data_IF_267670105392
#
_entry.id   IF_267670105392
#
_cell.length_a   1.000
_cell.length_b   1.000
_cell.length_c   1.000
_cell.angle_alpha   90.00
_cell.angle_beta   90.00
_cell.angle_gamma   90.00
#
_symmetry.space_group_name_H-M   'P 1'
#
loop_
_entity.id
_entity.type
_entity.pdbx_description
1 polymer ?
#
# COMPACT_ATOMS: atom_id res chain seq x y z
N UNK A 1 -12.22 9.48 3.52
CA UNK A 1 -12.45 10.10 4.95
C UNK A 1 -11.76 9.09 5.75
N UNK A 2 -10.91 9.71 7.18
CA UNK A 2 -10.05 8.92 7.90
C UNK A 2 -11.09 8.54 8.87
N UNK A 3 -11.00 7.01 9.13
CA UNK A 3 -11.42 6.54 10.22
C UNK A 3 -10.51 5.50 10.87
N UNK A 4 -10.34 5.89 12.11
CA UNK A 4 -9.26 4.49 13.04
C UNK A 4 -10.31 3.30 13.55
N UNK A 5 -9.77 2.47 12.80
CA UNK A 5 -10.01 1.16 12.82
C UNK A 5 -9.81 0.01 14.65
N UNK A 6 -8.64 0.30 14.42
CA UNK A 6 -7.51 0.32 15.81
C UNK A 6 -6.54 1.11 16.26
N UNK A 7 -6.67 1.43 17.70
CA UNK A 7 -5.34 2.41 18.29
C UNK A 7 -5.03 2.07 19.50
N UNK A 8 -3.99 1.51 19.80
CA UNK A 8 -3.49 0.99 21.62
C UNK A 8 -2.25 2.14 21.60
N UNK A 9 -2.46 3.54 20.71
CA UNK A 9 -1.13 4.39 21.11
C UNK A 9 0.36 4.13 20.51
N UNK A 10 0.55 2.57 20.19
CA UNK A 10 1.73 2.33 19.33
C UNK A 10 1.19 1.99 18.06
N UNK A 11 0.44 0.82 18.15
CA UNK A 11 -0.49 -0.25 16.94
C UNK A 11 -1.09 0.97 16.39
N UNK A 12 -1.65 1.30 15.24
CA UNK A 12 -3.04 1.54 14.57
C UNK A 12 -2.97 1.32 12.83
N UNK A 13 -4.54 1.36 12.93
CA UNK A 13 -4.84 0.79 11.72
C UNK A 13 -6.10 1.97 11.41
N UNK A 14 -5.70 2.27 10.20
CA UNK A 14 -6.73 3.89 9.44
C UNK A 14 -7.12 3.34 8.42
N UNK A 15 -8.58 2.80 8.29
CA UNK A 15 -9.13 3.37 6.57
C UNK A 15 -9.26 4.76 6.00
N UNK A 16 -8.97 4.76 4.81
CA UNK A 16 -9.30 5.88 4.30
C UNK A 16 -10.41 5.43 2.80
N UNK A 17 -11.53 5.81 3.35
CA UNK A 17 -12.62 5.75 2.17
C UNK A 17 -13.21 6.76 1.47
N UNK A 18 -13.74 6.20 0.05
CA UNK A 18 -14.61 7.77 -0.02
C UNK A 18 -13.89 8.39 -0.64
N UNK A 19 -12.91 8.06 -1.22
CA UNK A 19 -11.73 9.44 -1.69
C UNK A 19 -12.35 9.46 -3.39
N UNK A 20 -12.61 8.37 -4.14
CA UNK A 20 -12.85 7.98 -5.42
C UNK A 20 -14.09 9.39 -5.79
N UNK A 21 -13.65 9.66 -7.33
CA UNK A 21 -15.03 10.56 -7.87
C UNK A 21 -16.04 9.85 -8.49
N UNK A 22 -17.06 10.52 -8.71
CA UNK A 22 -18.46 10.29 -8.90
C UNK A 22 -17.71 9.56 -10.44
N UNK A 23 -18.40 8.20 -10.91
CA UNK A 23 -18.43 7.12 -11.40
C UNK A 23 -17.38 6.28 -11.55
N UNK A 24 -16.33 6.58 -10.70
CA UNK A 24 -15.14 5.50 -10.46
C UNK A 24 -15.65 4.46 -9.67
N UNK A 25 -15.28 3.08 -9.49
CA UNK A 25 -15.05 2.11 -8.98
C UNK A 25 -14.32 2.81 -7.54
N UNK A 26 -15.34 2.84 -6.26
CA UNK A 26 -15.02 3.07 -4.75
C UNK A 26 -13.99 2.09 -4.39
N UNK A 27 -12.98 2.44 -3.68
CA UNK A 27 -11.54 1.70 -2.95
C UNK A 27 -11.51 2.14 -2.02
N UNK A 28 -11.18 1.44 -0.64
CA UNK A 28 -11.04 1.55 0.24
C UNK A 28 -8.89 1.37 0.71
N UNK A 29 -8.35 2.27 0.98
CA UNK A 29 -6.94 2.21 1.91
C UNK A 29 -6.88 2.24 3.35
N UNK A 30 -5.82 1.34 3.46
CA UNK A 30 -5.41 1.73 4.71
C UNK A 30 -3.84 1.59 5.31
N UNK A 31 -3.64 2.55 6.06
CA UNK A 31 -2.77 2.85 6.51
C UNK A 31 -2.20 1.92 8.20
N UNK A 32 -1.47 0.78 7.86
CA UNK A 32 -0.94 0.70 9.28
C UNK A 32 0.09 0.78 10.05
N UNK A 33 -0.05 1.82 11.19
CA UNK A 33 1.39 2.13 11.71
C UNK A 33 1.78 1.26 13.17
N UNK A 34 2.89 1.16 13.03
CA UNK A 34 3.77 0.69 14.27
C UNK A 34 4.31 2.06 14.34
N UNK A 35 4.62 2.48 15.83
CA UNK A 35 5.45 3.10 16.61
C UNK A 35 5.58 4.35 15.07
N UNK A 36 7.07 4.55 14.57
CA UNK A 36 7.28 5.63 14.36
C UNK A 36 7.81 5.27 12.67
N UNK A 37 6.83 4.08 11.78
CA UNK A 37 7.10 3.68 10.61
C UNK A 37 5.50 3.04 10.24
N UNK A 38 5.49 2.45 8.98
CA UNK A 38 3.86 2.49 8.40
C UNK A 38 4.11 1.40 7.04
N UNK A 39 3.03 0.88 7.11
CA UNK A 39 2.69 -0.04 5.83
C UNK A 39 1.17 0.43 5.00
N UNK A 40 1.55 0.91 3.78
CA UNK A 40 0.44 1.31 2.73
C UNK A 40 -0.25 0.13 2.16
N UNK A 41 -1.73 -0.45 1.82
CA UNK A 41 -2.06 -1.57 1.72
C UNK A 41 -3.24 -0.63 0.67
N UNK A 42 -2.78 -1.42 -0.48
CA UNK A 42 -3.86 -1.19 -2.00
C UNK A 42 -4.08 0.49 -1.69
N UNK A 43 -2.73 1.36 -1.83
CA UNK A 43 -3.20 2.95 -2.13
C UNK A 43 -4.13 3.56 -3.15
N UNK A 44 -4.37 2.77 -4.37
CA UNK A 44 -4.74 2.70 -5.01
C UNK A 44 -4.29 3.55 -6.63
N UNK A 45 -5.57 3.98 -7.30
CA UNK A 45 -5.18 4.56 -8.55
C UNK A 45 -4.51 6.12 -8.72
N UNK A 46 -4.28 6.51 -9.34
CA UNK A 46 -3.34 7.86 -9.86
C UNK A 46 -3.82 8.73 -9.22
N UNK A 47 -5.50 9.09 -9.57
CA UNK A 47 -6.14 9.70 -9.19
C UNK A 47 -6.58 10.08 -7.44
N UNK A 48 -6.61 9.28 -6.50
CA UNK A 48 -6.20 9.09 -5.10
C UNK A 48 -5.24 9.28 -4.81
N UNK A 49 -4.02 9.40 -5.55
CA UNK A 49 -2.67 9.77 -4.75
C UNK A 49 -2.66 11.05 -4.19
N UNK A 50 -3.27 12.88 -4.62
CA UNK A 50 -3.36 13.92 -3.63
C UNK A 50 -3.65 13.41 -2.55
N UNK A 51 -5.35 12.71 -2.42
CA UNK A 51 -5.91 13.11 -1.71
C UNK A 51 -5.74 12.31 -0.48
N UNK A 52 -5.18 11.20 -1.09
CA UNK A 52 -4.76 10.13 -0.06
C UNK A 52 -3.48 10.59 0.88
N UNK A 53 -2.52 11.44 -0.25
CA UNK A 53 -1.32 11.32 0.72
C UNK A 53 -1.69 12.64 1.38
N UNK A 54 -2.50 13.58 0.97
CA UNK A 54 -3.01 14.42 1.79
C UNK A 54 -3.48 14.11 3.41
N UNK A 55 -4.45 13.43 3.50
CA UNK A 55 -5.23 12.81 4.17
C UNK A 55 -4.21 12.20 5.06
N UNK A 56 -3.05 11.01 4.64
CA UNK A 56 -2.16 10.07 5.31
C UNK A 56 -1.23 11.00 6.18
N UNK A 57 -0.72 12.23 5.22
CA UNK A 57 0.06 12.94 6.18
C UNK A 57 -0.38 12.85 7.49
N UNK A 58 -1.13 12.97 7.82
CA UNK A 58 -1.92 13.82 9.33
C UNK A 58 -1.87 13.13 9.92
N UNK A 59 -1.40 11.21 9.84
CA UNK A 59 -1.57 10.26 10.40
C UNK A 59 0.37 9.61 10.64
N UNK A 60 0.88 9.81 9.42
CA UNK A 60 2.26 9.49 9.35
C UNK A 60 2.36 10.16 7.59
N UNK A 61 3.99 11.32 7.61
CA UNK A 61 3.95 11.31 6.49
C UNK A 61 4.72 10.52 5.53
N UNK A 62 4.60 10.35 4.14
CA UNK A 62 5.13 9.46 3.52
C UNK A 62 6.26 8.43 3.39
N UNK A 63 7.46 9.40 4.21
CA UNK A 63 9.14 9.48 4.04
C UNK A 63 9.25 8.04 5.33
N UNK A 64 8.33 7.81 6.23
CA UNK A 64 8.25 7.30 6.76
C UNK A 64 7.42 5.33 6.64
N UNK A 65 6.91 5.52 5.81
CA UNK A 65 6.29 4.28 5.01
C UNK A 65 7.69 3.26 4.63
N UNK A 66 7.61 2.40 5.27
CA UNK A 66 8.50 1.28 5.04
C UNK A 66 8.28 0.27 3.84
N UNK A 67 6.72 -0.30 3.98
CA UNK A 67 6.34 -1.11 2.82
C UNK A 67 4.98 -0.34 2.04
N UNK A 68 4.86 -0.67 0.69
CA UNK A 68 3.51 -0.62 -0.34
C UNK A 68 3.37 -1.82 -0.04
N UNK A 69 1.96 -2.13 -0.12
CA UNK A 69 1.88 -3.76 0.20
C UNK A 69 0.59 -4.08 -1.11
N UNK A 70 0.51 -4.53 -2.50
CA UNK A 70 -0.17 -4.62 -3.49
C UNK A 70 -0.99 -5.96 -3.07
N UNK A 71 -2.12 -6.54 -3.02
CA UNK A 71 -3.14 -7.69 -3.04
C UNK A 71 -3.00 -7.94 -4.48
N UNK A 72 -3.25 -7.34 -5.32
CA UNK A 72 -3.19 -7.87 -6.51
C UNK A 72 -3.27 -6.77 -7.72
N UNK A 73 -2.71 -6.87 -9.08
CA UNK A 73 -2.72 -6.09 -10.22
C UNK A 73 -3.77 -5.20 -10.81
N UNK A 74 -4.76 -5.25 -10.26
CA UNK A 74 -5.55 -4.48 -10.88
C UNK A 74 -5.35 -2.84 -10.63
N UNK A 75 -5.95 -1.95 -11.88
CA UNK A 75 -5.85 -0.40 -11.49
C UNK A 75 -5.43 0.25 -10.77
N UNK A 76 -6.87 -0.11 -9.71
CA UNK A 76 -7.46 0.42 -8.64
C UNK A 76 -7.08 0.19 -7.40
N UNK A 77 -5.58 -0.97 -7.36
CA UNK A 77 -5.08 -1.29 -6.28
C UNK A 77 -3.69 -0.36 -6.09
N UNK A 78 -3.05 -0.49 -7.51
CA UNK A 78 -1.87 0.39 -7.59
C UNK A 78 -1.38 1.03 -8.55
N UNK A 79 -2.18 1.27 -9.47
CA UNK A 79 -1.74 2.36 -10.60
C UNK A 79 -1.20 3.61 -10.56
N UNK A 80 -1.57 4.13 -8.96
CA UNK A 80 -0.64 5.35 -8.33
C UNK A 80 0.40 5.12 -7.87
N UNK A 81 1.36 3.95 -8.06
CA UNK A 81 2.46 4.05 -7.06
C UNK A 81 3.53 4.41 -7.40
N UNK A 82 3.69 4.69 -8.61
CA UNK A 82 4.77 5.66 -9.12
C UNK A 82 4.82 7.19 -8.03
N UNK A 83 3.60 7.68 -7.84
CA UNK A 83 3.45 9.01 -7.34
C UNK A 83 3.88 8.63 -5.47
N UNK A 84 3.68 7.33 -5.32
CA UNK A 84 4.42 7.26 -3.79
C UNK A 84 5.71 6.79 -3.68
N UNK A 85 6.29 6.12 -4.52
CA UNK A 85 7.79 6.03 -4.76
C UNK A 85 8.61 7.12 -4.97
N UNK A 86 8.20 8.55 -5.66
CA UNK A 86 8.40 9.29 -5.58
C UNK A 86 8.66 10.36 -4.20
N UNK A 87 7.93 10.06 -3.35
CA UNK A 87 8.24 10.92 -2.05
C UNK A 87 8.17 9.67 -0.85
N UNK A 88 8.61 8.14 -0.79
CA UNK A 88 8.90 7.70 0.26
C UNK A 88 10.44 7.00 -0.34
N UNK A 89 11.06 5.86 0.37
CA UNK A 89 11.82 4.91 0.12
C UNK A 89 11.07 3.66 0.79
N UNK A 90 9.95 3.40 0.54
CA UNK A 90 9.13 2.42 0.86
C UNK A 90 9.08 0.98 -0.22
N UNK A 91 9.88 -0.25 0.13
CA UNK A 91 9.69 -1.56 -0.12
C UNK A 91 8.14 -1.63 -1.10
N UNK A 92 8.03 -2.10 -2.07
CA UNK A 92 6.81 -2.53 -3.08
C UNK A 92 6.75 -3.99 -2.51
N UNK A 93 5.85 -4.52 -1.41
CA UNK A 93 5.49 -6.24 -1.72
C UNK A 93 4.59 -6.08 -2.54
N UNK A 94 4.69 -7.28 -3.58
CA UNK A 94 3.54 -7.73 -4.35
C UNK A 94 3.40 -9.42 -5.08
N UNK A 95 2.92 -9.73 -5.12
CA UNK A 95 2.87 -11.42 -5.45
C UNK A 95 3.30 -11.88 -6.49
N UNK A 96 4.76 -12.99 -6.27
CA UNK A 96 5.22 -12.62 -7.57
C UNK A 96 5.06 -13.21 -9.12
N UNK A 97 3.75 -13.67 -9.01
CA UNK A 97 3.01 -13.74 -10.32
C UNK A 97 2.85 -12.58 -11.38
N UNK A 98 2.75 -11.63 -10.18
CA UNK A 98 2.61 -9.63 -11.14
C UNK A 98 3.62 -9.37 -11.25
N UNK A 99 5.06 -9.42 -10.71
CA UNK A 99 5.77 -8.91 -10.69
C UNK A 99 6.42 -8.04 -12.10
N UNK A 100 6.45 -8.79 -12.88
CA UNK A 100 6.58 -8.56 -14.40
C UNK A 100 5.35 -7.19 -14.74
N UNK A 101 4.45 -7.08 -13.91
CA UNK A 101 3.70 -5.60 -14.53
C UNK A 101 3.91 -4.62 -14.02
N UNK A 102 4.91 -4.80 -13.24
CA UNK A 102 5.01 -3.34 -11.96
C UNK A 102 5.37 -2.05 -13.32
N UNK A 103 6.30 -2.46 -14.08
CA UNK A 103 6.49 -1.46 -15.35
C UNK A 103 5.68 -0.89 -15.64
N UNK A 104 4.36 -1.04 -15.72
CA UNK A 104 2.90 -0.44 -16.06
C UNK A 104 2.57 0.46 -15.25
N UNK A 105 2.78 0.36 -13.49
CA UNK A 105 2.13 1.04 -12.86
C UNK A 105 3.65 2.13 -12.38
N UNK A 106 4.45 1.73 -12.78
CA UNK A 106 5.60 2.82 -12.46
C UNK A 106 7.24 2.73 -13.11
N UNK A 107 7.39 3.98 -13.26
CA UNK A 107 9.04 3.93 -13.37
C UNK A 107 10.35 2.78 -12.61
N UNK A 108 11.07 1.99 -13.75
CA UNK A 108 11.98 1.32 -13.51
C UNK A 108 12.82 1.38 -12.90
N UNK A 109 13.69 2.96 -12.91
CA UNK A 109 14.29 3.86 -11.96
C UNK A 109 14.24 4.00 -10.63
N UNK A 110 12.97 3.90 -10.62
CA UNK A 110 11.89 4.14 -8.88
C UNK A 110 12.00 2.71 -8.16
N UNK A 111 12.01 1.58 -8.74
CA UNK A 111 11.92 0.29 -8.38
C UNK A 111 12.79 -0.48 -8.10
N UNK A 112 14.26 0.13 -8.48
CA UNK A 112 14.96 -0.75 -8.11
C UNK A 112 15.74 -0.89 -6.79
N UNK A 113 15.45 -2.66 -6.38
CA UNK A 113 16.28 -2.59 -4.92
C UNK A 113 14.78 -2.38 -3.81
N UNK A 114 13.84 -2.20 -4.52
CA UNK A 114 12.54 -1.58 -4.11
C UNK A 114 11.28 -2.31 -4.15
N UNK A 115 11.71 -4.04 -4.54
CA UNK A 115 10.44 -4.49 -4.53
C UNK A 115 11.19 -6.30 -3.53
N UNK A 116 10.21 -6.45 -2.68
CA UNK A 116 9.80 -7.59 -2.19
C UNK A 116 8.78 -8.36 -2.78
N UNK A 117 9.23 -9.93 -3.31
CA UNK A 117 8.03 -10.78 -3.60
C UNK A 117 7.12 -11.23 -2.59
N UNK A 118 6.03 -11.67 -3.30
CA UNK A 118 5.64 -12.54 -1.74
C UNK A 118 5.34 -13.89 -2.93
N UNK A 119 5.61 -14.66 -2.03
CA UNK A 119 5.17 -16.22 -2.45
C UNK A 119 3.55 -16.70 -2.41
N UNK A 120 3.36 -18.11 -3.42
CA UNK A 120 2.02 -17.89 -3.56
C UNK A 120 1.52 -19.08 -1.85
N UNK A 121 3.05 -19.24 -1.12
CA UNK A 121 2.33 -19.50 -0.27
C UNK A 121 1.85 -18.34 1.18
N UNK A 122 2.55 -16.96 0.65
CA UNK A 122 2.51 -16.02 1.60
C UNK A 122 3.29 -16.08 2.66
N UNK A 123 3.63 -14.89 3.19
CA UNK A 123 4.85 -14.99 4.12
C UNK A 123 4.62 -14.32 5.66
N UNK A 124 5.15 -14.24 6.49
CA UNK A 124 5.67 -12.80 7.75
C UNK A 124 6.24 -11.48 7.28
N UNK A 125 5.66 -10.96 7.10
CA UNK A 125 6.35 -9.27 6.57
C UNK A 125 6.41 -8.75 8.35
N UNK A 126 8.10 -8.50 8.57
CA UNK A 126 8.42 -8.08 9.59
C UNK A 126 8.47 -6.44 9.38
N UNK A 127 8.12 -5.71 10.27
CA UNK A 127 8.33 -3.76 9.69
C UNK A 127 7.88 -3.37 11.29
N UNK A 128 8.76 -2.65 11.71
CA UNK A 128 8.45 -1.70 13.34
C UNK A 128 8.98 -2.31 14.77
N UNK A 129 9.51 -3.81 14.26
CA UNK A 129 9.34 -4.69 15.55
C UNK A 129 7.84 -5.56 16.18
N UNK A 130 7.36 -5.25 14.88
CA UNK A 130 6.34 -6.62 14.85
C UNK A 130 5.88 -6.57 13.30
N UNK A 131 5.01 -7.81 13.12
CA UNK A 131 4.99 -8.66 12.23
C UNK A 131 3.45 -8.66 11.59
N UNK A 132 3.08 -8.26 10.24
CA UNK A 132 2.00 -8.79 9.32
C UNK A 132 2.29 -10.20 8.73
N UNK A 133 1.05 -10.81 8.58
CA UNK A 133 0.49 -12.16 8.43
C UNK A 133 0.36 -11.82 6.79
N UNK A 134 0.64 -12.03 5.81
CA UNK A 134 0.07 -12.38 4.58
C UNK A 134 -0.10 -13.71 4.00
N UNK A 135 -1.40 -13.88 4.04
CA UNK A 135 -2.05 -14.96 3.64
C UNK A 135 -2.58 -14.96 2.29
N UNK A 136 -2.57 -15.81 1.88
CA UNK A 136 -2.58 -16.70 0.36
C UNK A 136 -4.23 -16.13 0.15
N UNK A 137 -4.76 -15.83 -1.27
CA UNK A 137 -5.87 -15.32 -1.43
C UNK A 137 -6.08 -15.51 -2.79
N UNK A 138 -5.46 -16.60 -4.04
CA UNK A 138 -5.63 -16.40 -4.64
C UNK A 138 -7.36 -16.93 -5.24
N UNK A 139 -7.27 -16.89 -6.25
CA UNK A 139 -8.48 -16.79 -7.15
C UNK A 139 -10.00 -16.04 -6.78
N UNK A 140 -9.61 -15.32 -5.53
CA UNK A 140 -10.37 -14.21 -5.11
C UNK A 140 -9.99 -12.57 -5.28
N UNK A 141 -10.28 -12.24 -7.02
CA UNK A 141 -10.59 -12.99 -7.72
C UNK A 141 -9.46 -13.48 -8.81
N UNK A 142 -8.48 -12.99 -8.89
CA UNK A 142 -7.44 -13.88 -9.65
C UNK A 142 -6.35 -14.60 -9.35
#
# INVERSE_FOLDING_TARGET
>A
MATEFFNDGTHRCILFDDLSGEGEVQANQFLIIHGDTGVLLDPGGNKLFSKLTAEMASFLPPQKLEYIILSHQDPDVGSGLNGYLLVSDAVICFPSIWLRFIPAFCTKSLTTDRILSIPDEGMRLEFGGTELLLIPAHFLHS
#
